data_IF_365103334655
#
_entry.id   IF_365103334655
#
_cell.length_a   1.000
_cell.length_b   1.000
_cell.length_c   1.000
_cell.angle_alpha   90.00
_cell.angle_beta   90.00
_cell.angle_gamma   90.00
#
_symmetry.space_group_name_H-M   'P 1'
#
loop_
_entity.id
_entity.type
_entity.pdbx_description
1 polymer ?
#
# COMPACT_ATOMS: atom_id res chain seq x y z
N UNK A 1 21.17 20.22 3.49
CA UNK A 1 21.93 19.60 2.38
C UNK A 1 21.61 18.82 1.13
N UNK A 2 21.82 19.30 0.07
CA UNK A 2 21.60 18.77 -1.09
C UNK A 2 22.16 16.73 -1.49
N UNK A 3 21.40 16.05 -2.41
CA UNK A 3 21.96 14.92 -2.61
C UNK A 3 23.54 15.23 -3.94
N UNK A 4 24.14 14.11 -3.82
CA UNK A 4 26.16 14.51 -4.61
C UNK A 4 25.09 14.74 -6.05
N UNK A 5 25.64 15.06 -7.29
CA UNK A 5 25.53 14.80 -8.83
C UNK A 5 25.55 13.03 -8.73
N UNK A 6 26.66 12.81 -8.27
CA UNK A 6 26.58 11.41 -8.14
C UNK A 6 25.50 9.84 -7.80
N UNK A 7 24.84 10.51 -6.56
CA UNK A 7 23.94 10.12 -6.21
C UNK A 7 22.81 9.88 -7.09
N UNK A 8 22.58 11.48 -7.53
CA UNK A 8 21.43 11.44 -9.05
C UNK A 8 21.86 10.91 -9.80
N UNK A 9 22.46 10.57 -10.68
CA UNK A 9 22.84 9.67 -11.49
C UNK A 9 22.69 8.17 -11.06
N UNK A 10 23.06 8.30 -10.04
CA UNK A 10 22.65 6.46 -9.57
C UNK A 10 21.19 6.01 -9.56
N UNK A 11 20.56 7.08 -9.05
CA UNK A 11 19.01 7.30 -8.60
C UNK A 11 18.57 6.88 -9.73
N UNK A 12 18.73 8.12 -10.92
CA UNK A 12 18.55 8.05 -12.27
C UNK A 12 18.18 6.62 -13.01
N UNK A 13 19.60 5.92 -13.02
CA UNK A 13 20.03 4.88 -13.46
C UNK A 13 19.13 4.05 -13.02
N UNK A 14 18.78 3.72 -11.53
CA UNK A 14 18.10 2.87 -11.13
C UNK A 14 16.60 3.02 -11.40
N UNK A 15 15.81 3.70 -11.11
CA UNK A 15 14.85 4.60 -11.35
C UNK A 15 14.04 3.97 -12.85
N UNK A 16 15.35 4.28 -13.94
CA UNK A 16 15.00 3.76 -15.36
C UNK A 16 15.25 2.22 -15.58
N UNK A 17 15.84 1.96 -14.89
CA UNK A 17 15.71 0.11 -14.40
C UNK A 17 14.31 -0.36 -13.92
N UNK A 18 13.94 0.64 -13.27
CA UNK A 18 12.35 -0.14 -12.35
C UNK A 18 11.51 0.11 -13.82
N UNK A 19 11.27 1.38 -14.44
CA UNK A 19 10.54 1.97 -15.49
C UNK A 19 10.58 1.12 -16.15
N UNK A 20 11.07 0.78 -16.93
CA UNK A 20 11.36 -0.24 -17.92
C UNK A 20 10.89 -1.78 -17.85
N UNK A 21 10.72 -1.89 -16.73
CA UNK A 21 10.69 -3.55 -16.06
C UNK A 21 9.00 -3.36 -15.54
N UNK A 22 8.45 -2.14 -15.47
CA UNK A 22 7.30 -2.38 -15.01
C UNK A 22 6.24 -0.86 -15.53
N UNK A 23 6.64 -0.42 -17.05
CA UNK A 23 5.96 0.45 -17.76
C UNK A 23 4.78 -0.48 -18.28
N UNK A 24 3.72 -0.12 -18.55
CA UNK A 24 2.72 -0.29 -19.37
C UNK A 24 2.83 -0.51 -20.83
N UNK A 25 1.94 -1.44 -21.45
CA UNK A 25 2.55 -1.40 -23.06
C UNK A 25 1.65 0.39 -23.33
N UNK A 26 2.51 0.86 -24.62
CA UNK A 26 2.36 2.10 -25.17
C UNK A 26 0.78 2.62 -25.17
N UNK A 27 0.10 1.63 -25.46
CA UNK A 27 -1.32 1.75 -25.80
C UNK A 27 -2.09 2.17 -24.42
N UNK A 28 -1.73 1.79 -22.93
CA UNK A 28 -1.78 2.11 -22.04
C UNK A 28 -1.51 3.78 -21.16
N UNK A 29 -0.05 3.73 -21.85
CA UNK A 29 0.29 5.21 -21.37
C UNK A 29 -0.45 6.14 -20.99
N UNK A 30 -1.19 6.01 -21.93
CA UNK A 30 -2.24 7.65 -21.85
C UNK A 30 -3.11 7.13 -20.76
N UNK A 31 -3.66 6.21 -20.30
CA UNK A 31 -4.42 5.72 -19.27
C UNK A 31 -3.80 6.13 -17.50
N UNK A 32 -3.10 5.43 -17.58
CA UNK A 32 -1.74 5.13 -16.56
C UNK A 32 -0.36 4.71 -16.83
N UNK A 33 0.41 5.78 -16.18
CA UNK A 33 2.11 5.43 -16.33
C UNK A 33 2.30 5.75 -14.88
N UNK A 34 3.71 5.46 -14.99
CA UNK A 34 4.53 4.95 -13.15
C UNK A 34 5.74 6.22 -13.93
N UNK A 35 5.51 7.09 -12.88
CA UNK A 35 6.51 8.49 -12.51
C UNK A 35 7.56 8.32 -11.03
N UNK A 36 8.23 8.71 -11.32
CA UNK A 36 9.17 9.41 -10.75
C UNK A 36 9.71 10.23 -10.29
N UNK A 37 9.73 11.09 -9.30
CA UNK A 37 10.21 12.47 -8.92
C UNK A 37 11.44 12.35 -7.59
N UNK A 38 11.98 13.08 -7.74
CA UNK A 38 13.22 13.40 -6.77
C UNK A 38 12.70 15.04 -5.98
N UNK A 39 12.49 15.08 -4.53
CA UNK A 39 12.19 16.69 -3.86
C UNK A 39 13.65 16.09 -2.29
N UNK A 40 14.62 17.10 -2.89
CA UNK A 40 15.56 17.22 -2.05
C UNK A 40 16.75 16.09 -1.73
N UNK A 41 15.89 15.15 -0.62
CA UNK A 41 16.48 13.76 -0.31
C UNK A 41 15.61 13.02 -1.11
N UNK A 42 14.48 13.19 -0.88
CA UNK A 42 13.19 12.06 -0.91
C UNK A 42 12.65 11.65 -2.30
N UNK A 43 12.99 10.19 -2.93
CA UNK A 43 12.45 9.97 -3.90
C UNK A 43 11.18 9.32 -3.74
N UNK A 44 9.86 9.60 -4.86
CA UNK A 44 9.17 9.24 -4.93
C UNK A 44 8.83 8.39 -6.01
N UNK A 45 7.80 7.33 -6.46
CA UNK A 45 7.33 6.98 -6.89
C UNK A 45 5.70 7.08 -6.85
N UNK A 46 5.34 7.36 -8.46
CA UNK A 46 3.55 8.09 -8.20
C UNK A 46 3.38 7.30 -9.51
N UNK A 47 1.65 7.11 -9.74
CA UNK A 47 1.28 6.80 -10.81
C UNK A 47 0.38 7.79 -11.17
N UNK A 48 0.48 8.22 -13.11
CA UNK A 48 -0.32 9.21 -13.25
C UNK A 48 -1.57 8.23 -13.78
N UNK A 49 -2.81 9.49 -13.31
CA UNK A 49 -3.70 8.59 -14.10
C UNK A 49 -5.25 9.62 -14.58
N UNK A 50 -5.37 9.99 -15.31
CA UNK A 50 -6.72 10.69 -15.05
C UNK A 50 -7.83 11.10 -14.41
N UNK A 51 -8.13 11.85 -14.02
CA UNK A 51 -9.45 11.84 -13.08
C UNK A 51 -10.75 11.05 -13.45
N UNK A 52 -11.16 10.47 -12.72
CA UNK A 52 -12.96 9.70 -12.70
C UNK A 52 -13.68 10.28 -13.45
N UNK A 53 -13.54 12.03 -13.25
CA UNK A 53 -14.87 12.37 -13.73
C UNK A 53 -14.51 13.30 -14.70
N UNK A 54 -12.98 13.39 -14.79
CA UNK A 54 -12.63 14.58 -15.83
C UNK A 54 -11.88 14.04 -16.49
N UNK A 55 -11.96 13.23 -17.67
CA UNK A 55 -10.29 12.66 -18.59
C UNK A 55 -9.61 13.48 -19.21
N UNK A 56 -9.48 14.81 -19.10
CA UNK A 56 -8.78 15.30 -19.48
C UNK A 56 -7.91 16.29 -18.70
N UNK A 57 -8.24 15.75 -17.18
CA UNK A 57 -7.21 16.36 -16.11
C UNK A 57 -6.61 15.17 -15.59
N UNK A 58 -5.24 15.07 -15.15
CA UNK A 58 -4.27 13.91 -14.43
C UNK A 58 -3.94 14.23 -13.31
N UNK A 59 -3.96 13.39 -12.10
CA UNK A 59 -3.60 13.28 -10.94
C UNK A 59 -2.48 12.55 -10.50
N UNK A 60 -0.96 13.07 -9.79
CA UNK A 60 -0.10 11.60 -9.74
C UNK A 60 -0.92 11.73 -8.59
N UNK A 61 -0.76 10.44 -8.45
CA UNK A 61 -0.97 9.49 -7.14
C UNK A 61 0.21 8.77 -6.08
N UNK A 62 0.60 9.22 -5.08
CA UNK A 62 2.32 9.31 -5.07
C UNK A 62 2.13 7.81 -3.92
N UNK A 63 2.71 6.72 -4.53
CA UNK A 63 2.41 5.44 -4.34
C UNK A 63 3.49 4.93 -2.96
N UNK A 64 5.18 5.26 -3.11
CA UNK A 64 6.11 4.94 -2.35
C UNK A 64 7.07 6.36 -2.24
N UNK A 65 7.36 6.52 -1.16
CA UNK A 65 8.64 7.62 -0.72
C UNK A 65 9.97 6.93 -0.30
N UNK A 66 10.34 6.88 -0.68
CA UNK A 66 12.45 6.73 -0.09
C UNK A 66 12.74 8.00 0.50
N UNK A 67 13.49 8.17 1.65
CA UNK A 67 14.26 9.30 2.04
C UNK A 67 15.54 8.75 2.43
N UNK A 68 16.42 9.60 1.83
CA UNK A 68 17.99 9.08 2.12
C UNK A 68 18.23 9.56 3.92
N UNK A 69 18.54 8.77 4.88
CA UNK A 69 19.11 9.59 5.92
C UNK A 69 21.01 9.70 5.78
N UNK A 70 20.83 10.37 5.18
CA UNK A 70 22.87 10.96 5.86
C UNK A 70 23.56 10.46 6.78
N UNK A 71 22.62 10.95 7.87
CA UNK A 71 23.87 10.41 9.15
C UNK A 71 23.95 8.75 9.32
N UNK A 72 23.07 7.93 8.78
CA UNK A 72 23.35 6.81 8.89
C UNK A 72 23.63 6.33 7.50
N UNK A 73 23.93 6.86 6.42
CA UNK A 73 23.85 6.30 4.61
C UNK A 73 22.89 5.46 4.42
N UNK A 74 21.62 5.19 5.14
CA UNK A 74 20.84 4.39 5.29
C UNK A 74 19.33 5.32 4.09
N UNK A 75 18.53 4.36 3.41
CA UNK A 75 17.21 4.83 2.67
C UNK A 75 16.07 4.57 3.58
N UNK A 76 15.20 5.15 3.88
CA UNK A 76 14.28 4.60 4.88
C UNK A 76 12.93 4.93 3.85
N UNK A 77 12.22 3.84 3.79
CA UNK A 77 11.12 3.43 3.10
C UNK A 77 9.95 3.98 3.75
N UNK A 78 8.93 4.72 3.16
CA UNK A 78 7.69 4.42 3.10
C UNK A 78 6.74 4.20 2.50
N UNK A 79 5.08 4.29 2.58
CA UNK A 79 4.18 4.45 2.08
C UNK A 79 3.14 5.37 2.42
N UNK A 80 1.96 5.03 1.73
CA UNK A 80 0.51 6.39 2.10
C UNK A 80 -0.23 5.36 2.57
N UNK A 81 -0.46 5.48 3.57
CA UNK A 81 -1.62 4.76 4.11
C UNK A 81 -3.25 5.35 3.67
N UNK A 82 -4.59 4.87 3.66
CA UNK A 82 -5.61 5.05 3.62
C UNK A 82 -5.85 6.76 4.30
N UNK A 83 -5.55 6.62 5.38
CA UNK A 83 -5.66 8.02 6.71
C UNK A 83 -4.53 9.03 5.63
N UNK A 84 -4.21 9.20 4.30
CA UNK A 84 -3.40 9.78 3.83
C UNK A 84 -2.05 10.24 4.18
N UNK A 85 -1.86 9.52 5.20
CA UNK A 85 -0.46 9.60 6.26
C UNK A 85 1.05 8.72 5.48
N UNK A 86 1.73 8.98 5.76
CA UNK A 86 3.54 8.47 5.37
C UNK A 86 3.51 7.77 6.39
N UNK A 87 3.79 6.42 6.04
CA UNK A 87 3.59 5.03 7.32
C UNK A 87 5.28 4.51 6.66
N UNK A 88 6.20 4.09 7.94
CA UNK A 88 7.03 3.26 7.47
C UNK A 88 6.96 1.55 7.20
N UNK A 89 7.76 1.36 6.28
CA UNK A 89 7.52 -0.02 5.30
C UNK A 89 8.44 -0.89 6.65
N UNK A 90 7.28 -1.52 7.44
CA UNK A 90 7.97 -2.63 8.47
C UNK A 90 8.48 -3.87 7.98
N UNK A 91 8.25 -4.67 6.71
CA UNK A 91 9.47 -5.52 6.38
C UNK A 91 10.80 -5.03 6.24
N UNK A 92 11.08 -4.10 5.81
CA UNK A 92 12.41 -2.91 5.19
C UNK A 92 12.72 -1.79 5.54
N UNK A 93 12.34 -1.19 6.93
CA UNK A 93 12.03 0.20 6.34
C UNK A 93 13.59 0.76 6.17
N UNK A 94 14.39 0.26 6.24
CA UNK A 94 15.99 0.54 6.05
C UNK A 94 16.50 -0.68 5.49
N UNK A 95 17.49 0.47 4.28
CA UNK A 95 18.20 0.07 3.30
C UNK A 95 19.23 0.77 2.85
N UNK A 96 20.57 -0.34 2.35
CA UNK A 96 21.30 0.84 2.22
C UNK A 96 21.63 1.26 0.51
N UNK A 97 21.53 0.54 0.03
CA UNK A 97 21.20 1.16 -1.58
C UNK A 97 20.24 1.09 -2.32
N UNK A 98 19.72 2.34 -3.38
CA UNK A 98 18.47 2.79 -3.95
C UNK A 98 18.28 1.44 -4.69
N UNK A 99 18.98 0.71 -5.51
CA UNK A 99 18.76 -0.09 -6.41
C UNK A 99 17.95 -1.27 -5.03
N UNK A 100 18.44 -1.32 -4.09
CA UNK A 100 17.60 -2.16 -3.23
C UNK A 100 16.32 -1.81 -2.70
N UNK A 101 15.84 -0.66 -3.03
CA UNK A 101 14.79 0.37 -2.36
C UNK A 101 14.06 -0.06 -3.73
N UNK A 102 14.33 0.28 -4.78
CA UNK A 102 13.31 -0.61 -5.97
C UNK A 102 13.19 -2.17 -6.08
N UNK A 103 13.82 -2.83 -5.32
CA UNK A 103 13.61 -4.08 -5.38
C UNK A 103 12.82 -4.40 -4.16
N UNK A 104 12.57 -4.02 -3.35
CA UNK A 104 11.19 -4.35 -2.33
C UNK A 104 10.23 -3.86 -2.72
N UNK A 105 10.06 -2.53 -3.44
CA UNK A 105 9.23 -2.00 -4.05
C UNK A 105 8.41 -3.12 -5.23
N UNK A 106 9.50 -3.44 -5.95
CA UNK A 106 8.86 -4.61 -6.97
C UNK A 106 8.47 -6.03 -5.99
N UNK A 107 9.09 -6.38 -4.80
CA UNK A 107 8.81 -7.28 -4.27
C UNK A 107 7.08 -7.46 -3.71
N UNK A 108 6.91 -6.27 -2.97
CA UNK A 108 6.27 -5.77 -2.41
C UNK A 108 5.44 -6.74 -1.80
N UNK A 109 5.62 -7.39 -0.55
CA UNK A 109 5.51 -8.50 0.56
C UNK A 109 4.29 -8.00 0.78
N UNK A 110 4.15 -7.02 0.95
CA UNK A 110 2.82 -6.48 1.61
C UNK A 110 1.48 -5.87 0.90
N UNK A 111 1.74 -6.04 -0.58
CA UNK A 111 0.89 -5.56 -1.47
C UNK A 111 0.70 -4.04 -1.34
N UNK A 112 1.36 -3.33 -0.44
CA UNK A 112 1.30 -1.94 -0.03
C UNK A 112 1.22 -0.89 -0.84
N UNK A 113 2.20 -0.75 -2.27
CA UNK A 113 2.57 -0.24 -2.65
C UNK A 113 1.91 -0.38 -4.51
N UNK A 114 1.70 -1.36 -4.94
CA UNK A 114 1.26 -1.88 -6.46
C UNK A 114 -0.21 -2.60 -6.00
N UNK A 115 -0.93 -2.86 -5.26
CA UNK A 115 -2.17 -3.57 -5.43
C UNK A 115 -1.90 -5.05 -5.94
N UNK A 116 -3.01 -6.17 -5.66
CA UNK A 116 -2.77 -7.31 -6.15
C UNK A 116 -3.28 -7.34 -7.73
N UNK A 117 -2.21 -7.04 -8.10
CA UNK A 117 -2.13 -7.22 -10.07
C UNK A 117 -1.00 -8.53 -10.60
N UNK A 118 -0.22 -8.44 -10.00
CA UNK A 118 1.19 -9.26 -11.06
C UNK A 118 2.13 -10.00 -9.72
N UNK A 119 1.33 -11.02 -8.94
CA UNK A 119 2.38 -11.71 -8.65
C UNK A 119 1.71 -13.14 -8.38
N UNK A 120 2.37 -13.84 -8.87
CA UNK A 120 2.25 -15.46 -9.06
C UNK A 120 2.55 -16.17 -7.86
N UNK A 121 3.16 -15.39 -6.87
CA UNK A 121 3.75 -16.22 -5.83
C UNK A 121 3.62 -15.73 -4.37
N UNK A 122 2.38 -14.69 -4.05
CA UNK A 122 1.81 -14.38 -3.00
C UNK A 122 1.50 -15.66 -2.17
N UNK A 123 2.20 -16.22 -1.85
CA UNK A 123 1.93 -16.76 0.14
C UNK A 123 1.31 -15.76 1.04
N UNK A 124 0.34 -15.39 1.58
CA UNK A 124 -0.40 -14.96 2.01
C UNK A 124 0.60 -14.26 3.31
N UNK A 125 0.85 -12.83 2.70
CA UNK A 125 1.86 -12.33 3.85
C UNK A 125 0.32 -10.94 4.49
N UNK A 126 0.64 -11.12 5.76
CA UNK A 126 0.28 -10.37 6.85
C UNK A 126 0.79 -8.75 6.42
N UNK A 127 0.16 -8.10 5.56
CA UNK A 127 0.21 -6.68 6.28
C UNK A 127 -0.35 -6.49 7.65
N UNK A 128 0.21 -6.30 9.20
CA UNK A 128 -0.01 -6.02 9.97
C UNK A 128 -1.01 -5.01 9.99
N UNK A 129 -1.91 -5.00 11.04
CA UNK A 129 -2.87 -3.60 10.71
C UNK A 129 -4.38 -3.97 10.73
N UNK A 130 -4.81 -4.50 10.96
CA UNK A 130 -6.12 -4.23 11.59
C UNK A 130 -6.09 -3.79 13.38
N UNK A 131 -6.58 -2.42 13.27
CA UNK A 131 -6.15 -1.73 14.67
C UNK A 131 -7.35 -2.64 15.34
N UNK A 132 -6.34 -3.18 16.34
CA UNK A 132 -7.04 -3.99 17.74
C UNK A 132 -7.14 -2.46 18.48
N UNK A 133 -8.30 -1.95 18.32
CA UNK A 133 -9.26 -0.86 19.24
C UNK A 133 -10.20 -1.31 19.13
N UNK A 134 -10.78 -2.53 19.68
CA UNK A 134 -12.11 -2.60 20.28
C UNK A 134 -11.80 -3.52 21.82
N UNK A 135 -10.57 -3.04 22.61
CA UNK A 135 -10.78 -2.87 23.86
C UNK A 135 -11.83 -3.26 24.80
N UNK A 136 -12.39 -3.62 25.37
CA UNK A 136 -12.95 -4.21 26.31
C UNK A 136 -14.42 -4.33 25.81
N UNK A 137 -15.22 -5.33 25.65
CA UNK A 137 -16.42 -5.83 25.79
C UNK A 137 -16.56 -7.41 25.43
N UNK A 138 -16.18 -8.29 26.55
CA UNK A 138 -16.79 -9.60 26.89
C UNK A 138 -18.39 -9.35 26.58
N UNK A 139 -19.15 -9.98 25.39
CA UNK A 139 -20.23 -10.02 25.57
C UNK A 139 -20.73 -11.12 25.90
N UNK A 140 -21.09 -11.46 27.29
CA UNK A 140 -21.89 -12.17 28.01
C UNK A 140 -22.95 -12.04 27.04
N UNK A 141 -23.24 -13.30 26.62
CA UNK A 141 -24.67 -13.60 25.60
C UNK A 141 -25.59 -13.98 26.88
N UNK A 142 -26.34 -13.45 26.53
CA UNK A 142 -28.01 -13.64 27.70
C UNK A 142 -28.28 -14.42 27.17
N UNK A 143 -28.32 -15.86 28.02
CA UNK A 143 -28.30 -17.17 28.52
C UNK A 143 -30.19 -16.73 27.97
N UNK A 144 -30.72 -16.83 26.21
CA UNK A 144 -32.25 -16.99 26.28
C UNK A 144 -32.40 -18.15 26.76
N UNK A 145 -32.66 -18.62 27.91
CA UNK A 145 -34.14 -19.44 28.90
C UNK A 145 -35.34 -19.65 27.44
N UNK A 146 -34.95 -20.69 27.00
CA UNK A 146 -36.47 -21.75 25.96
C UNK A 146 -37.83 -21.15 27.04
N UNK A 147 -38.49 -20.23 26.42
CA UNK A 147 -40.11 -20.70 26.88
C UNK A 147 -40.33 -22.28 26.68
N UNK A 148 -39.88 -22.91 27.53
CA UNK A 148 -41.39 -23.95 28.47
C UNK A 148 -42.06 -23.20 28.39
N UNK A 149 -43.59 -23.89 27.74
CA UNK A 149 -44.71 -24.48 28.86
C UNK A 149 -45.61 -23.58 27.73
N UNK A 150 -47.26 -24.39 27.99
CA UNK A 150 -48.57 -24.02 28.26
C UNK A 150 -49.42 -23.51 26.23
N UNK A 151 -49.86 -23.44 25.98
CA UNK A 151 -51.51 -24.29 26.32
C UNK A 151 -52.07 -24.69 25.28
N UNK A 152 -52.49 -25.98 25.82
CA UNK A 152 -53.83 -26.76 25.12
C UNK A 152 -55.11 -25.46 23.92
N UNK A 153 -55.33 -26.76 22.69
CA UNK A 153 -57.01 -26.29 22.18
C UNK A 153 -57.09 -27.85 22.09
N UNK A 154 -57.80 -28.17 22.86
CA UNK A 154 -58.93 -29.36 22.38
C UNK A 154 -60.19 -29.44 22.41
N UNK A 155 -61.02 -30.09 21.54
CA UNK A 155 -62.26 -29.96 21.35
C UNK A 155 -62.83 -28.14 20.91
N UNK A 156 -63.76 -28.41 19.39
CA UNK A 156 -64.92 -29.63 19.17
C UNK A 156 -65.85 -28.69 18.16
N UNK A 157 -66.82 -29.52 16.71
CA UNK A 157 -67.73 -29.31 16.39
C UNK A 157 -68.16 -27.80 15.62
N UNK A 158 -68.72 -27.70 14.43
CA UNK A 158 -70.05 -28.46 14.03
C UNK A 158 -69.61 -28.71 12.48
#
# INVERSE_FOLDING_TARGET
MALSEFEIKKIEKAANAFLNKRRPPVHIRNELDIGWRLEKQSVYIYETRPVWNSPNEYHDLDMAKATFIRAQGKWKIFWMRQDLKWHGYEPNMYVKTIEQVFAVIDHDEYACFLGKSHNKKIKFARCAGWDANTRGGFAIMPHVSAPLSLKLCFKEEI
#
